data_IF_754137038600
#
_entry.id   IF_754137038600
#
_cell.length_a   1.000
_cell.length_b   1.000
_cell.length_c   1.000
_cell.angle_alpha   90.00
_cell.angle_beta   90.00
_cell.angle_gamma   90.00
#
_symmetry.space_group_name_H-M   'P 1'
#
loop_
_entity.id
_entity.type
_entity.pdbx_description
1 polymer ?
#
# COMPACT_ATOMS: atom_id res chain seq x y z
N UNK A 1 9.59 -3.91 -0.43
CA UNK A 1 8.25 -4.46 1.01
C UNK A 1 9.33 -5.41 1.29
N UNK A 2 9.11 -6.70 0.82
CA UNK A 2 9.67 -7.94 1.81
C UNK A 2 10.67 -8.09 2.45
N UNK A 3 11.42 -7.23 2.10
CA UNK A 3 12.81 -7.06 2.99
C UNK A 3 12.04 -6.25 4.54
N UNK A 4 11.24 -5.58 4.32
CA UNK A 4 11.04 -4.52 4.96
C UNK A 4 10.13 -5.19 6.40
N UNK A 5 8.96 -6.04 6.11
CA UNK A 5 7.99 -7.03 6.52
C UNK A 5 9.08 -7.60 7.25
N UNK A 6 9.96 -8.67 6.46
CA UNK A 6 10.36 -9.62 7.19
C UNK A 6 11.54 -8.72 8.55
N UNK A 7 11.83 -7.75 8.36
CA UNK A 7 12.89 -7.00 9.35
C UNK A 7 11.76 -6.55 10.62
N UNK A 8 10.50 -6.28 10.35
CA UNK A 8 9.61 -5.57 11.22
C UNK A 8 9.46 -7.06 12.00
N UNK A 9 8.60 -8.18 11.42
CA UNK A 9 8.81 -9.75 11.86
C UNK A 9 9.70 -9.86 13.37
N UNK A 10 10.60 -10.03 12.23
CA UNK A 10 11.88 -10.47 13.10
C UNK A 10 12.32 -9.19 14.45
N UNK A 11 12.04 -8.45 14.44
CA UNK A 11 12.43 -7.23 16.14
C UNK A 11 11.15 -7.41 16.42
N UNK A 12 10.36 -8.76 16.10
CA UNK A 12 8.89 -8.78 16.97
C UNK A 12 9.51 -10.37 17.47
N UNK A 13 10.21 -11.19 17.00
CA UNK A 13 9.80 -12.27 16.85
C UNK A 13 9.83 -13.44 18.09
N UNK A 14 9.63 -12.81 19.53
CA UNK A 14 9.38 -12.90 20.70
C UNK A 14 7.75 -12.88 20.82
N UNK A 15 7.63 -11.79 20.72
CA UNK A 15 6.14 -11.55 20.76
C UNK A 15 5.51 -12.32 19.55
N UNK A 16 5.85 -12.85 18.30
CA UNK A 16 5.09 -12.80 17.29
C UNK A 16 5.72 -14.73 17.47
N UNK A 17 6.07 -15.34 18.30
CA UNK A 17 6.26 -16.83 18.35
C UNK A 17 7.06 -16.90 16.67
N UNK A 18 7.97 -16.50 15.90
CA UNK A 18 7.93 -16.57 14.91
C UNK A 18 9.51 -17.35 14.78
N UNK A 19 9.46 -18.50 14.54
CA UNK A 19 11.00 -19.65 14.11
C UNK A 19 10.90 -19.76 12.31
N UNK A 20 10.43 -20.15 11.75
CA UNK A 20 10.37 -20.01 9.99
C UNK A 20 9.92 -18.91 9.34
N UNK A 21 10.57 -18.86 8.36
CA UNK A 21 10.20 -17.61 6.89
C UNK A 21 10.08 -18.57 6.25
N UNK A 22 9.32 -18.51 5.38
CA UNK A 22 9.33 -18.85 4.20
C UNK A 22 9.34 -17.96 2.96
N UNK A 23 10.03 -17.91 1.94
CA UNK A 23 9.27 -17.04 1.10
C UNK A 23 9.06 -18.07 -0.34
N UNK A 24 7.75 -17.22 -0.55
CA UNK A 24 7.41 -18.03 -1.90
C UNK A 24 7.36 -17.49 -3.40
N UNK A 25 7.25 -17.64 -4.50
CA UNK A 25 7.97 -16.96 -5.40
C UNK A 25 7.33 -17.96 -6.99
N UNK A 26 6.59 -17.36 -7.92
CA UNK A 26 6.50 -18.59 -8.72
C UNK A 26 7.75 -18.44 -9.68
N UNK A 27 8.20 -17.10 -9.87
CA UNK A 27 9.90 -16.57 -10.78
C UNK A 27 11.00 -16.97 -9.40
N UNK A 28 11.88 -18.04 -9.95
CA UNK A 28 13.13 -18.25 -9.09
C UNK A 28 14.32 -17.24 -8.99
N UNK A 29 14.36 -16.72 -10.21
CA UNK A 29 15.57 -15.44 -10.33
C UNK A 29 15.13 -14.42 -9.26
N UNK A 30 13.69 -14.27 -9.53
CA UNK A 30 13.32 -12.96 -8.62
C UNK A 30 13.39 -13.13 -7.33
N UNK A 31 12.78 -14.37 -6.92
CA UNK A 31 12.68 -14.69 -5.37
C UNK A 31 14.56 -14.54 -4.67
N UNK A 32 15.28 -15.84 -5.53
CA UNK A 32 16.58 -15.42 -5.38
C UNK A 32 17.82 -14.46 -4.87
N UNK A 33 17.37 -13.08 -5.58
CA UNK A 33 17.47 -12.05 -5.43
C UNK A 33 16.65 -11.31 -3.77
N UNK A 34 15.86 -11.46 -3.77
CA UNK A 34 15.42 -11.00 -2.61
C UNK A 34 15.81 -11.78 -1.30
N UNK A 35 15.89 -13.10 -1.52
CA UNK A 35 16.83 -14.30 -0.71
C UNK A 35 17.80 -13.71 0.33
N UNK A 36 18.76 -13.34 -0.83
CA UNK A 36 19.75 -12.83 -0.24
C UNK A 36 19.34 -11.40 0.74
N UNK A 37 18.52 -10.72 -0.03
CA UNK A 37 18.47 -9.52 1.62
C UNK A 37 17.89 -10.15 2.26
N UNK A 38 17.06 -10.52 2.31
CA UNK A 38 16.05 -11.52 3.83
C UNK A 38 16.98 -11.96 4.67
N UNK A 39 17.80 -12.81 3.99
CA UNK A 39 19.01 -13.54 4.56
C UNK A 39 19.95 -12.63 5.58
N UNK A 40 20.40 -11.79 4.61
CA UNK A 40 21.46 -10.64 5.06
C UNK A 40 20.95 -10.28 6.18
N UNK A 41 19.32 -9.55 6.14
CA UNK A 41 18.31 -8.97 7.40
C UNK A 41 18.39 -9.76 8.50
N UNK A 42 17.99 -10.98 8.11
CA UNK A 42 17.55 -12.03 9.29
C UNK A 42 19.27 -12.47 10.36
N UNK A 43 20.32 -13.00 9.28
CA UNK A 43 21.07 -13.34 9.74
C UNK A 43 22.31 -12.59 9.79
N UNK A 44 22.73 -11.66 9.60
CA UNK A 44 23.83 -10.64 9.82
C UNK A 44 23.21 -9.22 10.02
N UNK A 45 22.85 -8.53 10.23
CA UNK A 45 21.98 -7.10 10.51
C UNK A 45 21.59 -7.61 11.88
N UNK A 46 20.15 -8.54 12.17
CA UNK A 46 19.51 -9.04 13.36
C UNK A 46 20.19 -10.48 13.67
N UNK A 47 20.85 -10.29 13.68
CA UNK A 47 21.50 -11.64 14.52
C UNK A 47 20.21 -12.88 14.58
N UNK A 48 19.26 -13.24 14.42
CA UNK A 48 18.49 -13.92 14.68
C UNK A 48 18.36 -15.64 13.94
N UNK A 49 18.04 -16.67 15.13
CA UNK A 49 18.30 -17.41 14.54
C UNK A 49 16.77 -18.34 13.41
N UNK A 50 16.01 -17.24 13.34
CA UNK A 50 14.32 -17.54 12.40
C UNK A 50 15.03 -18.47 11.20
N UNK A 51 15.01 -19.50 10.94
CA UNK A 51 14.71 -20.63 10.01
C UNK A 51 14.82 -19.75 8.25
N UNK A 52 15.24 -19.43 7.46
CA UNK A 52 14.63 -18.85 6.03
C UNK A 52 14.69 -20.17 5.05
N UNK A 53 13.08 -20.38 4.39
CA UNK A 53 12.85 -20.91 3.12
C UNK A 53 12.90 -20.47 2.19
N UNK A 54 13.52 -20.42 1.23
CA UNK A 54 13.35 -20.51 0.20
C UNK A 54 12.94 -21.41 -0.93
N UNK A 55 11.59 -21.22 -1.67
CA UNK A 55 11.21 -22.28 -2.83
C UNK A 55 9.71 -21.88 -3.60
N UNK A 56 9.99 -22.54 -4.69
CA UNK A 56 9.01 -22.45 -5.78
C UNK A 56 8.04 -23.41 -5.96
N UNK A 57 7.72 -24.34 -4.69
CA UNK A 57 6.86 -25.31 -4.28
C UNK A 57 5.47 -24.84 -3.57
N UNK A 58 4.58 -25.11 -4.06
CA UNK A 58 3.16 -24.97 -3.29
C UNK A 58 2.89 -25.38 -2.27
N UNK A 59 3.23 -26.86 -2.12
CA UNK A 59 3.30 -27.53 -0.80
C UNK A 59 4.45 -27.21 0.02
N UNK A 60 5.62 -26.89 -0.48
CA UNK A 60 6.62 -26.50 1.00
C UNK A 60 6.42 -25.58 1.34
N UNK A 61 6.02 -24.27 0.24
CA UNK A 61 5.67 -23.13 0.88
C UNK A 61 4.70 -23.31 1.80
N UNK A 62 3.36 -23.79 1.92
CA UNK A 62 1.99 -23.38 2.46
C UNK A 62 2.12 -24.76 3.86
N UNK A 63 2.99 -25.51 3.86
CA UNK A 63 2.64 -27.16 4.86
C UNK A 63 2.84 -26.81 6.25
N UNK A 64 1.65 -26.52 6.80
CA UNK A 64 2.03 -25.70 8.40
C UNK A 64 2.21 -24.48 8.59
N UNK A 65 2.21 -23.66 7.74
CA UNK A 65 2.01 -22.52 7.79
C UNK A 65 0.76 -21.65 8.45
N UNK A 66 1.03 -20.99 9.97
CA UNK A 66 0.01 -20.34 10.35
C UNK A 66 -0.29 -18.60 9.85
N UNK A 67 0.35 -18.27 9.12
CA UNK A 67 0.60 -17.12 8.71
C UNK A 67 0.85 -16.92 7.20
N UNK A 68 0.15 -16.49 6.40
CA UNK A 68 0.49 -16.30 4.59
C UNK A 68 0.61 -14.68 4.74
N UNK A 69 1.75 -13.78 4.12
CA UNK A 69 1.57 -12.82 4.04
C UNK A 69 1.96 -12.77 2.47
N UNK A 70 0.09 -12.14 1.72
CA UNK A 70 0.23 -12.22 0.46
C UNK A 70 0.79 -11.03 -0.49
N UNK A 71 1.65 -10.99 -1.05
CA UNK A 71 2.24 -9.66 -2.20
C UNK A 71 2.38 -9.80 -3.36
N UNK A 72 1.68 -9.87 -4.24
CA UNK A 72 1.73 -9.81 -5.77
C UNK A 72 1.33 -8.63 -6.79
N UNK A 73 2.15 -9.16 -7.73
CA UNK A 73 2.07 -7.71 -8.61
C UNK A 73 1.54 -8.60 -9.97
N UNK A 74 0.32 -9.25 -10.10
CA UNK A 74 0.18 -10.00 -11.82
C UNK A 74 0.59 -9.22 -12.96
N UNK A 75 0.82 -9.44 -13.79
CA UNK A 75 1.08 -8.89 -14.56
C UNK A 75 2.69 -8.19 -15.05
N UNK A 76 2.71 -8.03 -13.66
CA UNK A 76 3.72 -6.77 -13.67
C UNK A 76 4.15 -5.56 -13.42
N UNK A 77 5.23 -4.70 -13.82
CA UNK A 77 5.34 -3.38 -14.28
C UNK A 77 4.81 -2.93 -16.02
N UNK A 78 5.16 -4.05 -16.56
CA UNK A 78 4.64 -3.75 -17.82
C UNK A 78 3.06 -3.76 -17.91
N UNK A 79 2.64 -4.62 -17.57
CA UNK A 79 0.92 -4.26 -17.39
C UNK A 79 0.18 -3.16 -16.50
N UNK A 80 1.27 -2.70 -15.70
CA UNK A 80 0.65 -1.66 -14.95
C UNK A 80 0.46 -0.15 -15.83
N UNK A 81 1.44 -0.35 -16.60
CA UNK A 81 2.05 0.71 -17.14
C UNK A 81 0.80 0.52 -18.25
N UNK A 82 0.16 -0.10 -18.98
CA UNK A 82 -0.84 -0.52 -19.61
C UNK A 82 -2.10 0.03 -18.97
N UNK A 83 -2.37 -0.60 -17.74
CA UNK A 83 -3.38 -0.54 -17.35
C UNK A 83 -3.67 1.34 -16.73
N UNK A 84 -2.53 1.81 -16.81
CA UNK A 84 -2.53 3.47 -16.46
C UNK A 84 -2.70 4.24 -18.35
N UNK A 85 -2.02 3.95 -18.89
CA UNK A 85 -1.80 4.36 -20.54
C UNK A 85 -3.61 4.14 -21.09
N UNK A 86 -3.68 3.00 -21.27
CA UNK A 86 -4.71 3.05 -22.17
C UNK A 86 -6.02 3.60 -21.66
N UNK A 87 -6.62 4.07 -19.84
CA UNK A 87 -7.51 5.00 -19.93
C UNK A 87 -7.04 6.20 -20.37
N UNK A 88 -6.31 6.73 -20.19
CA UNK A 88 -5.51 8.42 -20.82
C UNK A 88 -5.55 8.28 -22.14
N UNK A 89 -5.63 7.46 -23.02
CA UNK A 89 -5.93 7.86 -24.91
C UNK A 89 -7.38 8.05 -24.97
N UNK A 90 -8.33 7.74 -23.89
CA UNK A 90 -9.64 7.37 -24.15
C UNK A 90 -10.47 8.28 -23.07
N UNK A 91 -9.27 9.52 -22.42
CA UNK A 91 -9.44 10.78 -22.11
C UNK A 91 -9.88 10.58 -20.43
N UNK A 92 -9.56 9.10 -20.01
CA UNK A 92 -10.18 8.84 -18.42
C UNK A 92 -8.86 9.01 -17.66
N UNK A 93 -9.05 9.22 -17.17
CA UNK A 93 -8.01 9.09 -14.99
C UNK A 93 -7.51 7.51 -15.55
N UNK A 94 -6.43 6.85 -15.52
CA UNK A 94 -5.28 6.05 -15.68
C UNK A 94 -4.59 6.04 -14.29
N UNK A 95 -5.17 4.85 -13.28
CA UNK A 95 -4.67 5.04 -11.75
C UNK A 95 -4.41 3.32 -11.83
N UNK A 96 -3.98 2.91 -10.90
CA UNK A 96 -3.30 1.61 -10.68
C UNK A 96 -4.77 1.06 -9.74
N UNK A 97 -5.41 1.86 -8.74
CA UNK A 97 -6.09 1.03 -7.96
C UNK A 97 -7.35 1.42 -7.99
N UNK A 98 -8.14 2.38 -9.05
CA UNK A 98 -9.15 2.73 -8.95
C UNK A 98 -9.29 2.96 -10.30
N UNK A 99 -10.66 3.35 -10.64
CA UNK A 99 -11.17 3.36 -12.16
C UNK A 99 -10.87 2.63 -12.67
N UNK A 100 -10.69 2.95 -14.22
CA UNK A 100 -10.69 2.08 -15.51
C UNK A 100 -9.17 0.64 -15.35
N UNK A 101 -8.41 1.24 -15.03
CA UNK A 101 -7.10 1.14 -15.04
C UNK A 101 -7.27 -0.37 -13.49
N UNK A 102 -7.30 0.16 -12.28
CA UNK A 102 -8.11 -0.34 -11.09
C UNK A 102 -8.82 -1.52 -11.67
N UNK A 103 -10.01 -1.82 -12.20
CA UNK A 103 -10.48 -2.75 -12.71
C UNK A 103 -10.07 -3.73 -13.85
N UNK A 104 -8.95 -3.01 -14.25
CA UNK A 104 -8.34 -4.35 -15.17
C UNK A 104 -7.28 -4.99 -14.17
N UNK A 105 -6.39 -4.34 -13.43
CA UNK A 105 -5.13 -4.73 -12.43
C UNK A 105 -6.63 -5.94 -11.57
N UNK A 106 -7.49 -5.83 -11.16
CA UNK A 106 -8.22 -6.14 -10.36
C UNK A 106 -8.49 -7.33 -10.31
N UNK A 107 -9.25 -7.33 -12.03
CA UNK A 107 -10.01 -8.66 -12.48
C UNK A 107 -8.84 -9.66 -12.82
N UNK A 108 -7.28 -9.32 -13.20
CA UNK A 108 -6.35 -10.08 -13.41
C UNK A 108 -5.67 -10.84 -11.68
N UNK A 109 -6.19 -10.31 -10.71
CA UNK A 109 -5.59 -10.11 -9.43
C UNK A 109 -6.31 -11.10 -8.81
N UNK A 110 -7.70 -10.97 -9.13
CA UNK A 110 -8.73 -11.78 -8.24
C UNK A 110 -8.46 -13.45 -8.73
N UNK A 111 -8.21 -13.95 -9.94
CA UNK A 111 -7.55 -15.15 -10.18
C UNK A 111 -6.95 -15.89 -9.14
N UNK A 112 -5.60 -15.62 -9.03
CA UNK A 112 -4.26 -15.95 -8.38
C UNK A 112 -4.32 -15.87 -7.39
N UNK A 113 -5.07 -14.68 -6.52
CA UNK A 113 -5.30 -14.80 -5.52
C UNK A 113 -6.23 -15.67 -4.68
N UNK A 114 -7.49 -16.34 -5.42
CA UNK A 114 -8.58 -17.37 -5.32
C UNK A 114 -7.57 -18.42 -5.09
N UNK A 115 -6.46 -19.00 -6.26
CA UNK A 115 -5.81 -19.87 -6.65
C UNK A 115 -4.65 -19.98 -4.76
N UNK A 116 -4.39 -19.02 -4.70
CA UNK A 116 -3.58 -18.98 -3.36
C UNK A 116 -4.24 -19.32 -2.15
N UNK A 117 -5.28 -18.64 -1.60
CA UNK A 117 -6.67 -19.12 -0.99
C UNK A 117 -6.66 -20.65 -0.64
N UNK A 118 -6.89 -21.46 -1.93
CA UNK A 118 -7.77 -22.48 -2.40
C UNK A 118 -5.82 -23.40 -1.91
N UNK A 119 -5.05 -23.15 -1.99
CA UNK A 119 -3.73 -23.95 -1.61
C UNK A 119 -3.12 -23.71 -0.53
N UNK A 120 -4.14 -22.33 0.37
CA UNK A 120 -3.58 -22.55 1.81
C UNK A 120 -4.73 -22.66 2.63
N UNK A 121 -5.87 -23.04 2.29
CA UNK A 121 -7.02 -24.47 3.18
C UNK A 121 -6.61 -25.34 2.31
N UNK A 122 -5.41 -25.88 1.69
CA UNK A 122 -5.07 -27.20 1.57
C UNK A 122 -4.15 -27.85 2.30
N UNK A 123 -3.05 -27.11 2.57
CA UNK A 123 -1.74 -27.12 2.71
C UNK A 123 -1.32 -26.54 4.42
N UNK A 124 -2.04 -25.52 4.54
CA UNK A 124 -1.91 -24.53 5.96
C UNK A 124 -2.35 -25.45 7.00
N UNK A 125 -2.17 -24.66 8.36
CA UNK A 125 -2.52 -25.32 9.92
C UNK A 125 -4.04 -24.63 9.47
N UNK A 126 -5.34 -25.28 10.05
CA UNK A 126 -6.53 -25.69 10.30
C UNK A 126 -7.09 -23.35 10.98
N UNK A 127 -5.97 -23.16 11.50
CA UNK A 127 -6.05 -21.71 11.79
C UNK A 127 -5.18 -20.64 11.57
N UNK A 128 -4.93 -21.00 9.93
CA UNK A 128 -4.27 -20.17 9.35
C UNK A 128 -4.73 -18.79 9.31
N UNK A 129 -3.87 -17.93 8.86
CA UNK A 129 -4.58 -16.43 8.40
C UNK A 129 -3.80 -15.42 7.22
N UNK A 130 -4.13 -14.99 6.23
CA UNK A 130 -3.83 -14.78 5.02
C UNK A 130 -3.94 -13.10 5.02
N UNK A 131 -2.76 -12.09 5.43
CA UNK A 131 -2.55 -10.78 5.48
C UNK A 131 -2.29 -10.64 3.85
N UNK A 132 -3.08 -9.91 3.41
CA UNK A 132 -3.35 -9.35 1.59
C UNK A 132 -2.80 -8.20 1.53
N UNK A 133 -1.63 -7.50 1.18
CA UNK A 133 -1.36 -6.54 0.81
C UNK A 133 -1.15 -6.09 -0.94
N UNK A 134 -1.91 -7.26 -1.39
CA UNK A 134 -1.74 -6.94 -2.87
C UNK A 134 -3.27 -5.48 -3.54
N UNK A 135 -2.52 -5.21 -4.47
CA UNK A 135 -3.83 -4.05 -4.65
C UNK A 135 -4.11 -4.74 -6.28
N UNK A 136 -5.59 -3.94 -6.20
CA UNK A 136 -6.60 -3.32 -5.83
C UNK A 136 -7.30 -3.76 -4.87
N UNK A 137 -6.61 -3.77 -3.22
CA UNK A 137 -7.50 -4.10 -2.46
C UNK A 137 -8.57 -4.01 -2.20
N UNK A 138 -10.02 -3.57 -2.51
CA UNK A 138 -10.95 -3.18 -2.69
C UNK A 138 -11.72 -4.26 -3.05
N UNK A 139 -11.46 -4.60 -4.87
CA UNK A 139 -11.59 -5.03 -5.57
C UNK A 139 -11.45 -6.76 -5.19
N UNK A 140 -10.21 -7.13 -4.79
CA UNK A 140 -9.60 -8.02 -4.76
C UNK A 140 -10.76 -8.43 -2.91
N UNK A 141 -10.67 -7.57 -2.18
CA UNK A 141 -11.22 -8.32 -0.63
C UNK A 141 -12.48 -8.80 -1.37
N UNK A 142 -13.38 -7.87 -2.38
CA UNK A 142 -14.91 -8.42 -2.28
C UNK A 142 -15.03 -9.53 -3.16
N UNK A 143 -14.20 -9.43 -3.94
CA UNK A 143 -14.38 -10.86 -5.12
C UNK A 143 -14.15 -12.10 -3.88
N UNK A 144 -12.86 -11.91 -3.09
CA UNK A 144 -12.64 -13.30 -1.75
C UNK A 144 -13.48 -13.11 -0.94
N UNK A 145 -14.35 -12.30 -0.13
CA UNK A 145 -15.21 -12.43 0.13
C UNK A 145 -17.03 -12.84 -0.62
N UNK A 146 -17.02 -12.58 -1.99
CA UNK A 146 -17.95 -13.59 -2.70
C UNK A 146 -17.53 -14.93 -2.70
N UNK A 147 -16.52 -15.11 -3.26
CA UNK A 147 -16.15 -16.51 -4.07
C UNK A 147 -15.70 -17.81 -2.81
N UNK A 148 -14.69 -17.13 -1.92
CA UNK A 148 -14.09 -17.70 -0.73
C UNK A 148 -14.52 -17.06 0.90
N UNK A 149 -15.91 -17.42 1.18
CA UNK A 149 -16.65 -16.69 1.89
C UNK A 149 -16.40 -16.89 3.42
N UNK A 150 -15.68 -18.48 3.56
CA UNK A 150 -15.21 -18.89 4.60
C UNK A 150 -13.51 -18.62 5.11
N UNK A 151 -12.43 -18.25 4.11
CA UNK A 151 -11.53 -18.44 3.72
C UNK A 151 -11.17 -16.45 5.27
N UNK A 152 -9.95 -17.25 5.94
CA UNK A 152 -9.40 -16.59 6.70
C UNK A 152 -8.59 -15.62 6.39
N UNK A 153 -9.22 -14.76 5.60
CA UNK A 153 -7.75 -12.97 4.54
C UNK A 153 -8.16 -12.00 5.20
N UNK A 154 -7.83 -11.25 5.60
CA UNK A 154 -7.98 -9.72 5.77
C UNK A 154 -6.84 -8.76 4.78
N UNK A 155 -7.48 -8.10 4.32
CA UNK A 155 -6.82 -7.24 3.32
C UNK A 155 -6.32 -5.74 3.81
N UNK A 156 -4.91 -5.52 3.83
CA UNK A 156 -4.65 -4.78 4.45
C UNK A 156 -3.87 -3.59 3.60
N UNK A 157 -3.60 -2.51 4.29
CA UNK A 157 -2.82 -1.03 3.31
C UNK A 157 -2.58 -0.38 4.49
N UNK A 158 -1.05 0.40 4.08
CA UNK A 158 -0.53 1.10 5.36
C UNK A 158 -0.69 2.56 5.10
N UNK A 159 -2.04 3.32 4.31
CA UNK A 159 -1.79 4.23 3.43
C UNK A 159 -2.70 5.39 4.78
N UNK A 160 -3.52 4.61 5.36
CA UNK A 160 -4.56 5.66 6.66
C UNK A 160 -3.53 5.53 7.66
N UNK A 161 -2.66 4.76 7.86
CA UNK A 161 -1.47 5.08 9.44
C UNK A 161 -0.08 6.01 8.88
N UNK A 162 0.11 6.06 7.70
CA UNK A 162 0.99 6.82 6.43
C UNK A 162 0.72 8.25 6.57
N UNK A 163 -0.82 8.49 6.42
CA UNK A 163 -1.63 10.18 6.42
C UNK A 163 -0.92 10.36 7.97
N UNK A 164 -1.60 9.27 8.97
CA UNK A 164 -1.41 9.94 10.66
C UNK A 164 0.02 10.53 10.98
N UNK A 165 0.89 9.98 10.12
CA UNK A 165 2.34 9.85 10.63
C UNK A 165 2.47 11.25 9.90
N UNK A 166 2.12 11.39 8.77
CA UNK A 166 2.50 12.81 8.03
C UNK A 166 1.37 14.06 8.91
N UNK A 167 0.27 13.49 9.35
CA UNK A 167 0.01 14.56 9.93
C UNK A 167 0.32 14.74 11.33
N UNK A 168 0.94 14.11 11.82
CA UNK A 168 1.47 14.36 13.41
C UNK A 168 3.09 15.28 13.14
N UNK A 169 3.61 14.82 12.23
CA UNK A 169 4.73 15.53 11.39
C UNK A 169 4.40 17.06 11.18
N UNK A 170 3.57 17.09 10.29
CA UNK A 170 2.86 18.32 10.33
C UNK A 170 2.01 19.45 11.20
N UNK A 171 1.52 18.56 12.98
CA UNK A 171 1.17 19.06 13.23
C UNK A 171 2.06 19.28 14.88
N UNK A 172 3.53 19.05 14.50
CA UNK A 172 4.25 18.85 15.54
C UNK A 172 4.19 17.62 16.76
N UNK A 173 3.42 16.67 16.55
CA UNK A 173 2.86 16.08 17.36
C UNK A 173 4.06 14.71 17.37
N UNK A 174 4.51 14.54 18.47
CA UNK A 174 5.36 13.10 18.92
C UNK A 174 4.78 11.94 18.89
N UNK A 175 3.67 12.15 19.93
CA UNK A 175 3.22 10.71 20.16
C UNK A 175 1.89 10.92 19.31
N UNK A 176 2.34 10.07 17.90
CA UNK A 176 1.16 9.72 17.14
C UNK A 176 0.01 8.62 17.60
N UNK A 177 0.31 7.85 18.31
CA UNK A 177 -0.66 6.54 18.81
C UNK A 177 -1.73 7.72 19.38
N UNK A 178 -1.88 8.34 20.05
CA UNK A 178 -2.56 9.69 20.81
C UNK A 178 -3.39 9.91 19.78
N UNK A 179 -3.72 10.37 18.45
CA UNK A 179 -4.14 11.12 17.69
C UNK A 179 -5.60 9.73 17.26
N UNK A 180 -6.17 10.70 17.99
CA UNK A 180 -7.98 9.54 17.14
C UNK A 180 -8.56 10.24 16.18
N UNK A 181 -9.02 9.06 15.17
CA UNK A 181 -9.47 10.02 13.46
C UNK A 181 -10.66 8.61 13.42
N UNK A 182 -11.36 9.49 12.97
CA UNK A 182 -12.77 8.54 12.04
C UNK A 182 -12.53 8.43 10.44
N UNK A 183 -12.21 7.80 9.43
CA UNK A 183 -11.40 7.38 7.93
C UNK A 183 -13.02 6.06 7.53
N UNK A 184 -13.27 6.78 6.68
CA UNK A 184 -14.45 6.39 5.98
C UNK A 184 -14.05 5.79 4.35
N UNK A 185 -14.76 5.16 3.53
CA UNK A 185 -14.48 5.17 1.98
C UNK A 185 -13.77 3.75 1.27
N UNK A 186 -13.05 3.26 0.56
CA UNK A 186 -12.79 2.76 -0.48
C UNK A 186 -10.80 2.67 -0.24
N UNK A 187 -10.69 1.55 0.00
CA UNK A 187 -8.93 1.63 -0.03
C UNK A 187 -8.42 2.59 -1.65
N UNK A 188 -7.68 3.34 -1.25
CA UNK A 188 -7.06 4.48 -1.94
C UNK A 188 -7.92 5.49 -2.47
N UNK A 189 -9.31 5.78 -1.73
CA UNK A 189 -10.30 6.41 -2.50
C UNK A 189 -11.06 6.56 -1.07
N UNK A 190 -10.00 7.14 -0.05
CA UNK A 190 -10.43 7.01 1.38
C UNK A 190 -11.12 8.53 1.87
N UNK A 191 -11.20 8.64 2.93
CA UNK A 191 -11.60 9.99 3.73
C UNK A 191 -11.62 10.24 4.57
N UNK A 192 -10.80 10.96 5.43
CA UNK A 192 -11.19 11.82 6.99
C UNK A 192 -11.94 13.01 7.71
N UNK A 193 -12.84 12.00 8.33
CA UNK A 193 -14.40 13.08 8.82
C UNK A 193 -14.13 13.77 10.43
N UNK A 194 -12.96 13.10 10.97
CA UNK A 194 -12.16 14.18 12.57
C UNK A 194 -10.78 13.20 12.29
N UNK A 195 -10.06 14.13 12.87
CA UNK A 195 -8.54 14.06 13.45
C UNK A 195 -8.25 14.80 14.81
N UNK A 196 -8.00 13.98 15.62
CA UNK A 196 -8.41 14.57 17.07
C UNK A 196 -7.01 14.33 17.75
N UNK A 197 -6.46 15.45 18.43
CA UNK A 197 -5.03 14.63 19.72
C UNK A 197 -5.77 15.74 20.49
N UNK A 198 -5.66 14.57 21.87
CA UNK A 198 -5.82 15.25 23.30
C UNK A 198 -7.53 15.92 23.29
N UNK A 199 -8.16 15.53 22.62
CA UNK A 199 -9.51 15.65 22.36
C UNK A 199 -9.99 17.41 21.40
N UNK A 200 -8.43 17.71 21.00
CA UNK A 200 -8.47 18.95 20.20
C UNK A 200 -8.75 18.42 18.55
N UNK A 201 -9.96 19.53 18.05
CA UNK A 201 -10.00 19.12 16.54
C UNK A 201 -9.03 19.60 15.49
N UNK A 202 -8.23 18.62 14.76
CA UNK A 202 -6.49 19.07 13.81
C UNK A 202 -7.89 19.63 12.66
N UNK A 203 -8.74 19.28 12.44
CA UNK A 203 -9.36 19.39 10.97
C UNK A 203 -9.20 20.58 10.57
N UNK A 204 -9.38 21.79 11.47
CA UNK A 204 -9.24 23.37 11.23
C UNK A 204 -7.93 23.56 10.72
N UNK A 205 -6.87 23.13 11.53
CA UNK A 205 -5.58 23.14 11.37
C UNK A 205 -5.43 22.90 9.99
N UNK A 206 -5.13 21.56 9.59
CA UNK A 206 -4.73 20.79 8.98
C UNK A 206 -5.17 21.32 7.72
N UNK A 207 -6.71 21.78 7.41
CA UNK A 207 -6.94 22.68 6.20
C UNK A 207 -6.56 24.01 6.03
N UNK A 208 -5.67 24.68 6.78
CA UNK A 208 -4.80 26.52 6.97
C UNK A 208 -3.48 25.77 6.92
N UNK A 209 -3.27 24.70 7.18
CA UNK A 209 -1.66 24.55 7.16
C UNK A 209 -1.62 23.94 5.28
N UNK A 210 -2.77 23.46 4.95
CA UNK A 210 -2.62 22.67 3.61
C UNK A 210 -2.93 24.22 2.80
N UNK A 211 -3.59 25.30 2.80
CA UNK A 211 -4.32 26.42 2.36
C UNK A 211 -2.54 27.33 2.56
N UNK A 212 -2.11 27.43 3.73
CA UNK A 212 -1.01 28.78 3.80
C UNK A 212 0.33 28.10 2.97
N UNK A 213 0.33 26.53 2.80
CA UNK A 213 1.61 26.22 2.35
C UNK A 213 1.11 25.99 0.82
N UNK A 214 0.07 26.32 0.29
CA UNK A 214 -0.27 26.47 -1.14
C UNK A 214 0.36 25.35 -2.00
N UNK A 215 0.85 24.28 -2.27
CA UNK A 215 0.94 23.52 -2.63
C UNK A 215 -0.24 23.00 -3.40
N UNK A 216 -0.71 23.54 -4.19
CA UNK A 216 -1.55 24.18 -4.90
C UNK A 216 -1.19 23.58 -6.74
N UNK A 217 -0.58 22.76 -6.71
CA UNK A 217 0.01 21.83 -7.54
C UNK A 217 0.21 22.95 -9.12
N UNK A 218 0.94 23.84 -8.65
CA UNK A 218 1.56 24.79 -9.46
C UNK A 218 2.17 23.57 -11.08
N UNK A 219 1.91 24.03 -12.22
CA UNK A 219 2.36 23.33 -13.38
C UNK A 219 3.83 22.91 -13.53
N UNK A 220 4.86 23.23 -12.75
CA UNK A 220 6.03 23.13 -12.63
C UNK A 220 6.28 22.07 -11.34
N UNK A 221 5.20 21.95 -10.34
CA UNK A 221 5.22 20.85 -9.57
C UNK A 221 5.06 19.47 -9.95
N UNK A 222 3.82 19.57 -10.50
CA UNK A 222 3.44 18.66 -11.48
C UNK A 222 4.46 17.48 -12.44
N UNK A 223 5.11 18.58 -12.85
CA UNK A 223 6.74 17.76 -13.62
C UNK A 223 7.69 17.45 -12.68
N UNK A 224 7.63 17.95 -11.82
CA UNK A 224 8.51 17.42 -10.56
C UNK A 224 8.13 16.01 -10.10
N UNK A 225 6.44 15.85 -9.72
CA UNK A 225 5.78 14.66 -9.32
C UNK A 225 5.57 13.68 -9.96
N UNK A 226 5.67 14.10 -11.52
CA UNK A 226 6.03 12.44 -12.31
C UNK A 226 7.74 11.90 -12.17
N UNK A 227 7.93 12.50 -11.12
CA UNK A 227 9.83 11.85 -11.03
C UNK A 227 9.53 11.52 -9.91
N UNK A 228 8.85 11.41 -9.29
CA UNK A 228 8.39 11.07 -7.58
C UNK A 228 7.99 9.76 -7.41
N UNK A 229 6.53 10.21 -8.25
CA UNK A 229 5.69 8.62 -8.07
C UNK A 229 6.29 7.48 -9.28
N UNK A 230 7.22 7.90 -10.34
CA UNK A 230 7.95 7.06 -10.78
C UNK A 230 9.23 6.40 -9.77
N UNK A 231 8.60 5.77 -8.50
CA UNK A 231 9.74 4.51 -8.03
C UNK A 231 10.88 3.91 -9.35
N UNK A 232 11.89 5.27 -10.53
CA UNK A 232 12.73 4.69 -11.13
C UNK A 232 11.63 3.98 -12.53
N UNK A 233 10.71 4.22 -12.50
CA UNK A 233 9.80 3.95 -13.72
C UNK A 233 9.42 4.99 -14.79
N UNK A 234 9.92 5.14 -15.76
CA UNK A 234 9.94 5.78 -16.75
C UNK A 234 8.41 6.07 -17.05
N UNK A 235 7.27 5.97 -16.11
CA UNK A 235 6.18 6.53 -16.11
C UNK A 235 5.84 8.10 -16.64
N UNK A 236 6.24 8.65 -17.45
CA UNK A 236 6.10 10.10 -18.20
C UNK A 236 4.70 10.37 -18.40
N UNK A 237 4.11 9.22 -18.60
CA UNK A 237 3.31 9.38 -19.01
C UNK A 237 1.53 9.45 -17.90
N UNK A 238 2.01 8.60 -17.24
CA UNK A 238 0.97 8.79 -15.66
C UNK A 238 1.21 10.46 -14.54
N UNK A 239 1.61 11.33 -15.35
CA UNK A 239 1.66 12.72 -14.47
C UNK A 239 0.65 13.31 -14.71
N UNK A 240 -0.25 12.85 -15.52
CA UNK A 240 -1.75 13.52 -15.98
C UNK A 240 -2.61 12.78 -15.08
N UNK A 241 -2.91 11.59 -14.62
CA UNK A 241 -3.54 10.45 -13.92
C UNK A 241 -3.93 11.25 -12.51
N UNK A 242 -2.67 11.01 -11.93
CA UNK A 242 -2.70 11.59 -10.40
C UNK A 242 -2.83 12.92 -10.32
N UNK A 243 -2.68 13.60 -10.89
CA UNK A 243 -2.86 15.09 -11.32
C UNK A 243 -4.65 15.02 -10.94
N UNK A 244 -4.77 14.79 -12.20
CA UNK A 244 -6.62 14.69 -12.21
C UNK A 244 -6.87 14.19 -10.98
N UNK A 245 -6.76 12.78 -10.28
CA UNK A 245 -7.59 12.33 -9.12
C UNK A 245 -7.15 13.81 -7.51
N UNK A 246 -5.92 13.77 -7.79
CA UNK A 246 -5.83 14.60 -6.75
C UNK A 246 -6.17 16.81 -6.77
N UNK A 247 -6.86 16.59 -8.04
CA UNK A 247 -7.29 17.95 -8.59
C UNK A 247 -9.03 18.01 -7.99
N UNK A 248 -9.16 16.72 -8.63
CA UNK A 248 -10.98 15.97 -7.96
C UNK A 248 -11.19 15.92 -6.52
N UNK A 249 -10.08 15.30 -5.81
CA UNK A 249 -10.05 15.06 -4.32
C UNK A 249 -9.98 16.61 -3.75
N UNK A 250 -9.41 17.77 -4.17
CA UNK A 250 -8.81 18.76 -3.48
C UNK A 250 -10.44 19.60 -3.83
N UNK A 251 -11.25 19.27 -5.26
CA UNK A 251 -12.47 20.31 -5.69
C UNK A 251 -13.19 19.88 -4.56
N UNK A 252 -13.08 18.49 -4.14
CA UNK A 252 -13.89 18.04 -3.44
C UNK A 252 -13.96 18.76 -1.74
N UNK A 253 -12.71 18.62 -0.75
CA UNK A 253 -12.01 19.01 -0.07
C UNK A 253 -12.44 20.60 0.17
N UNK A 254 -12.37 21.78 -1.15
CA UNK A 254 -12.92 22.92 -1.15
C UNK A 254 -14.49 22.91 -0.94
N UNK A 255 -15.30 22.40 -1.60
CA UNK A 255 -16.65 22.35 -1.72
C UNK A 255 -17.20 21.45 -0.11
N UNK A 256 -16.52 20.11 0.44
CA UNK A 256 -16.81 19.94 1.51
C UNK A 256 -16.16 19.76 2.59
N UNK A 257 -15.96 20.82 3.44
CA UNK A 257 -15.06 20.75 4.55
C UNK A 257 -14.71 20.15 5.70
N UNK A 258 -15.67 19.43 5.35
CA UNK A 258 -15.76 18.36 6.52
C UNK A 258 -14.70 17.12 6.77
N UNK A 259 -14.48 16.64 4.87
CA UNK A 259 -13.60 16.01 4.53
C UNK A 259 -12.31 16.27 4.37
N UNK A 260 -11.22 15.31 4.53
CA UNK A 260 -10.32 15.59 3.92
C UNK A 260 -9.59 14.11 3.93
N UNK A 261 -9.24 14.31 1.83
CA UNK A 261 -8.98 13.36 1.24
C UNK A 261 -7.53 12.76 1.73
N UNK A 262 -7.71 10.98 1.57
CA UNK A 262 -6.48 10.17 1.91
C UNK A 262 -5.64 10.57 0.73
N UNK A 263 -5.21 10.17 0.02
CA UNK A 263 -4.46 10.26 -1.32
C UNK A 263 -3.56 11.40 -1.43
N UNK A 264 -4.64 12.58 -1.80
CA UNK A 264 -3.93 13.81 -1.76
C UNK A 264 -3.17 14.08 -0.61
N UNK A 265 -3.40 14.12 0.73
CA UNK A 265 -2.79 14.71 2.03
C UNK A 265 -1.36 13.22 1.99
N UNK A 266 -1.29 11.97 1.60
CA UNK A 266 -0.10 11.50 1.31
C UNK A 266 0.57 12.08 0.38
N UNK A 267 0.19 12.56 -0.08
CA UNK A 267 1.29 12.55 -1.54
C UNK A 267 1.75 14.14 -1.49
N UNK A 268 1.25 14.94 -1.45
CA UNK A 268 1.43 16.29 -0.98
C UNK A 268 2.20 16.35 -0.06
N UNK A 269 2.50 15.68 1.12
CA UNK A 269 2.83 16.27 2.40
C UNK A 269 4.09 15.56 1.92
N UNK A 270 4.37 13.96 1.57
CA UNK A 270 5.81 13.14 1.23
C UNK A 270 6.46 14.12 0.05
N UNK A 271 5.94 14.60 -1.04
CA UNK A 271 6.48 15.44 -1.96
C UNK A 271 7.03 16.74 -1.10
N UNK A 272 6.27 17.40 -0.46
CA UNK A 272 7.36 18.89 0.29
C UNK A 272 8.74 18.42 1.32
N UNK A 273 8.49 17.10 1.77
CA UNK A 273 9.95 16.54 2.84
C UNK A 273 10.93 16.34 1.43
N UNK A 274 10.37 16.23 0.32
CA UNK A 274 11.59 15.56 -1.10
C UNK A 274 11.65 16.80 -1.50
N UNK A 275 11.06 17.60 -1.66
CA UNK A 275 11.36 19.38 -2.25
C UNK A 275 12.09 20.18 -1.61
N UNK A 276 12.18 19.61 0.03
CA UNK A 276 13.49 20.24 0.93
C UNK A 276 14.85 19.70 0.95
N UNK A 277 14.59 18.42 -0.07
CA UNK A 277 15.91 17.56 -0.09
C UNK A 277 17.00 18.10 -1.29
N UNK A 278 15.91 18.37 -2.38
CA UNK A 278 16.49 18.23 -3.64
C UNK A 278 17.22 20.75 -3.28
N UNK A 279 16.88 20.98 -2.58
CA UNK A 279 17.57 22.83 -2.14
C UNK A 279 19.08 22.58 -2.05
#
# INVERSE_FOLDING_TARGET
FTAGIVKSIALRREELEVDEIRLFDINKERQDKVAVVVDWVLHKELNTDIKLVVTTDVQQAYTDTSFVFAQMRVGGYAMREQDEKIPLRHGCVGQETCGCGGMAYGMRTIFPMIQLIDDVEKYAKKDYWILNYSNPAAIVSEACRKLRPKARIINICDMPIAIIDVVAAAMGIQNKKEIVYDYFGLNHFGWFTSIQYHGEDLMPKLRAYIKENQILLPESYLKGMGALTSSGSQNRHTKGSWYYVWKGEYEIMENFPEYLPNTYLNYYLQAKELSLIHI
#
